data_IF_057638481437
#
_entry.id   IF_057638481437
#
_cell.length_a   1.000
_cell.length_b   1.000
_cell.length_c   1.000
_cell.angle_alpha   90.00
_cell.angle_beta   90.00
_cell.angle_gamma   90.00
#
_symmetry.space_group_name_H-M   'P 1'
#
loop_
_entity.id
_entity.type
_entity.pdbx_description
1 polymer ?
#
# COMPACT_ATOMS: atom_id res chain seq x y z
N UNK A 1 -10.44 5.90 0.01
CA UNK A 1 -10.00 7.11 1.29
C UNK A 1 -9.71 5.49 2.30
N UNK A 2 -8.31 5.43 2.88
CA UNK A 2 -8.27 5.06 4.34
C UNK A 2 -9.01 5.42 5.68
N UNK A 3 -9.45 4.49 6.68
CA UNK A 3 -10.10 5.21 7.56
C UNK A 3 -9.16 5.57 8.53
N UNK A 4 -9.18 5.37 10.12
CA UNK A 4 -8.66 6.38 10.92
C UNK A 4 -7.28 5.38 11.45
N UNK A 5 -6.89 4.43 10.93
CA UNK A 5 -5.87 3.11 11.18
C UNK A 5 -4.73 3.39 10.43
N UNK A 6 -3.74 2.94 11.24
CA UNK A 6 -2.34 2.77 10.34
C UNK A 6 -2.42 1.12 9.69
N UNK A 7 -2.29 1.22 8.43
CA UNK A 7 -1.62 -0.05 7.55
C UNK A 7 -0.54 -0.18 7.21
N UNK A 8 0.08 -1.33 7.62
CA UNK A 8 1.57 -1.73 7.49
C UNK A 8 1.18 -3.19 6.59
N UNK A 9 1.95 -2.92 5.16
CA UNK A 9 1.87 -4.15 4.35
C UNK A 9 3.66 -4.32 4.31
N UNK A 10 3.96 -5.74 3.73
CA UNK A 10 4.87 -6.71 3.03
C UNK A 10 4.26 -7.12 2.10
N UNK A 11 5.17 -6.79 0.80
CA UNK A 11 4.72 -7.81 -0.41
C UNK A 11 5.75 -9.32 -0.32
N UNK A 12 4.77 -10.26 -0.33
CA UNK A 12 5.24 -11.07 -0.50
C UNK A 12 5.94 -11.81 -1.91
N UNK A 13 4.53 -11.24 -2.84
CA UNK A 13 5.10 -11.81 -4.49
C UNK A 13 3.90 -10.76 -5.54
N UNK A 14 4.12 -10.51 -6.25
CA UNK A 14 3.19 -9.81 -7.46
C UNK A 14 4.24 -8.17 -7.22
N UNK A 15 3.84 -7.10 -7.89
CA UNK A 15 3.83 -6.03 -7.98
C UNK A 15 2.57 -5.06 -8.13
N UNK A 16 2.60 -3.71 -7.13
CA UNK A 16 1.51 -2.93 -7.50
C UNK A 16 2.28 -1.39 -7.65
N UNK A 17 1.42 -0.57 -7.43
CA UNK A 17 1.62 0.75 -7.89
C UNK A 17 0.47 1.65 -6.69
N UNK A 18 1.21 2.89 -6.02
CA UNK A 18 0.39 3.30 -5.22
C UNK A 18 0.58 4.81 -5.59
N UNK A 19 -0.58 5.70 -5.34
CA UNK A 19 -0.19 7.16 -5.48
C UNK A 19 -1.14 7.33 -4.76
N UNK A 20 -0.24 8.59 -4.05
CA UNK A 20 -0.71 9.25 -2.62
C UNK A 20 -1.67 10.64 -3.49
N UNK A 21 -2.57 11.59 -3.27
CA UNK A 21 -3.40 12.28 -4.03
C UNK A 21 -2.36 13.38 -3.96
N UNK A 22 -1.76 14.26 -4.89
CA UNK A 22 -0.59 15.26 -4.66
C UNK A 22 0.52 14.41 -4.06
N UNK A 23 0.88 13.36 -4.60
CA UNK A 23 1.84 12.90 -4.34
C UNK A 23 2.53 12.05 -5.22
N UNK A 24 4.00 11.58 -4.95
CA UNK A 24 4.41 11.01 -6.13
C UNK A 24 4.17 9.32 -5.92
N UNK A 25 4.14 8.75 -7.97
CA UNK A 25 3.72 7.03 -7.49
C UNK A 25 4.97 6.44 -6.88
N UNK A 26 4.84 5.58 -6.42
CA UNK A 26 5.48 4.21 -5.69
C UNK A 26 5.66 3.05 -6.00
N UNK A 27 6.09 2.24 -6.59
CA UNK A 27 6.12 0.83 -7.61
C UNK A 27 6.30 -0.29 -6.15
N UNK A 28 5.92 -1.32 -5.78
CA UNK A 28 6.02 -2.45 -4.80
C UNK A 28 6.09 -3.36 -5.18
N UNK A 29 7.58 -3.92 -4.96
CA UNK A 29 7.12 -5.61 -5.56
C UNK A 29 7.41 -6.60 -4.14
N UNK A 30 7.67 -8.19 -4.25
CA UNK A 30 8.15 -8.88 -3.06
C UNK A 30 9.69 -8.58 -2.68
N UNK A 31 8.94 -8.48 -1.60
CA UNK A 31 10.43 -7.82 -0.32
C UNK A 31 10.34 -6.51 0.05
N UNK A 32 9.27 -5.55 -0.76
CA UNK A 32 9.14 -4.86 -0.38
C UNK A 32 8.09 -4.08 1.00
N UNK A 33 7.87 -2.87 1.64
CA UNK A 33 6.85 -2.64 2.61
C UNK A 33 6.62 -0.69 2.94
N UNK A 34 5.60 -1.40 3.18
CA UNK A 34 4.72 0.55 3.22
C UNK A 34 4.01 0.32 4.36
N UNK A 35 3.94 1.85 4.90
CA UNK A 35 2.72 2.02 5.79
C UNK A 35 2.09 2.94 4.98
N UNK A 36 0.35 2.61 4.94
CA UNK A 36 -0.64 3.70 5.08
C UNK A 36 -1.00 4.26 5.94
N UNK A 37 -1.07 5.43 5.97
CA UNK A 37 -1.10 6.41 7.58
C UNK A 37 -2.84 6.66 7.57
N UNK A 38 -3.41 7.38 8.54
CA UNK A 38 -4.97 7.33 9.01
C UNK A 38 -4.59 8.66 7.82
N UNK A 39 -6.42 8.42 7.09
CA UNK A 39 -6.50 9.38 6.33
C UNK A 39 -6.00 9.41 4.93
N UNK A 40 -4.95 8.11 4.28
CA UNK A 40 -4.72 8.33 3.39
C UNK A 40 -5.38 7.87 2.14
N UNK A 41 -5.13 9.17 1.35
CA UNK A 41 -6.35 9.19 -0.04
C UNK A 41 -5.38 8.95 -1.24
N UNK A 42 -5.39 8.09 -2.02
CA UNK A 42 -5.03 7.86 -3.03
C UNK A 42 -5.60 6.27 -3.97
N UNK A 43 -4.62 6.23 -4.78
CA UNK A 43 -5.29 4.79 -6.12
C UNK A 43 -4.25 3.80 -5.52
N UNK A 44 -4.94 2.76 -4.97
CA UNK A 44 -3.95 1.42 -5.62
C UNK A 44 -3.92 0.72 -6.69
N UNK A 45 -3.04 0.71 -7.64
CA UNK A 45 -3.75 -0.10 -8.81
C UNK A 45 -2.37 -1.41 -8.82
N UNK A 46 -3.07 -2.88 -8.94
CA UNK A 46 -2.71 -4.48 -8.84
C UNK A 46 -1.92 -3.97 -10.37
N UNK A 47 -0.34 -4.08 -10.53
CA UNK A 47 -0.07 -4.34 -11.75
C UNK A 47 0.34 -6.20 -12.04
N UNK A 48 0.30 -6.68 -11.09
CA UNK A 48 0.24 -8.27 -11.18
C UNK A 48 -0.12 -8.62 -9.65
N UNK A 49 -0.90 -10.22 -9.94
CA UNK A 49 -1.11 -10.66 -8.57
C UNK A 49 -0.61 -10.48 -7.00
N UNK A 50 -0.71 -9.58 -6.96
CA UNK A 50 -0.48 -9.62 -5.10
C UNK A 50 -0.51 -10.35 -4.40
N UNK A 51 0.36 -10.52 -3.40
CA UNK A 51 0.07 -11.69 -1.99
C UNK A 51 0.73 -11.03 -1.04
N UNK A 52 0.11 -9.98 -0.23
CA UNK A 52 0.88 -9.49 0.75
C UNK A 52 0.57 -9.93 2.45
N UNK A 53 0.81 -9.71 3.52
CA UNK A 53 1.07 -9.44 4.78
C UNK A 53 0.72 -8.29 5.46
N UNK A 54 -1.04 -7.50 5.99
CA UNK A 54 -1.42 -6.84 6.13
C UNK A 54 -1.64 -6.62 8.20
N UNK A 55 -1.01 -5.50 8.55
CA UNK A 55 -1.53 -5.60 9.82
C UNK A 55 -1.83 -3.93 10.35
N UNK A 56 -3.19 -4.09 10.28
CA UNK A 56 -3.86 -2.26 10.73
C UNK A 56 -4.07 -2.40 12.54
N UNK A 57 -3.44 -1.27 12.66
CA UNK A 57 -3.27 -0.63 14.17
C UNK A 57 -4.50 0.73 14.43
N UNK A 58 -4.71 0.26 15.54
CA UNK A 58 -5.47 2.05 15.82
C UNK A 58 -4.81 2.83 17.37
#
# INVERSE_FOLDING_TARGET
MKGENFEFCYILSGRLRLTEDGGEIREYAAGDSFIMKPGFCGNWQTLETVRKIWVVAS
#
